data_IF_873791213496
#
_entry.id   IF_873791213496
#
_cell.length_a   1.000
_cell.length_b   1.000
_cell.length_c   1.000
_cell.angle_alpha   90.00
_cell.angle_beta   90.00
_cell.angle_gamma   90.00
#
_symmetry.space_group_name_H-M   'P 1'
#
loop_
_entity.id
_entity.type
_entity.pdbx_description
1 polymer ?
#
# COMPACT_ATOMS: atom_id res chain seq x y z
N UNK A 1 44.47 -21.32 1.60
CA UNK A 1 43.87 -19.78 1.51
C UNK A 1 42.07 -19.53 0.94
N UNK A 2 41.47 -19.61 1.94
CA UNK A 2 40.21 -19.31 1.61
C UNK A 2 40.13 -18.12 0.65
N UNK A 3 39.45 -18.16 -0.49
CA UNK A 3 39.18 -17.31 -1.34
C UNK A 3 37.56 -16.92 -1.50
N UNK A 4 37.59 -15.85 -0.47
CA UNK A 4 36.06 -15.51 -0.27
C UNK A 4 35.51 -14.82 -1.43
N UNK A 5 35.19 -15.42 -1.45
CA UNK A 5 33.91 -14.90 -3.47
C UNK A 5 33.24 -14.10 -2.53
N UNK A 6 33.28 -12.90 -2.66
CA UNK A 6 32.01 -11.80 -2.39
C UNK A 6 30.74 -12.54 -3.37
N UNK A 7 29.62 -11.93 -2.06
CA UNK A 7 28.58 -12.57 -2.88
C UNK A 7 27.89 -11.91 -3.91
N UNK A 8 27.84 -12.25 -5.16
CA UNK A 8 27.38 -11.53 -6.17
C UNK A 8 26.11 -11.05 -5.65
N UNK A 9 25.15 -10.08 -6.00
CA UNK A 9 23.55 -9.80 -5.50
C UNK A 9 22.99 -9.46 -6.97
N UNK A 10 22.16 -11.16 -6.76
CA UNK A 10 21.74 -10.64 -8.21
C UNK A 10 20.59 -9.43 -8.31
N UNK A 11 20.82 -8.79 -9.80
CA UNK A 11 20.49 -7.26 -10.45
C UNK A 11 18.69 -7.40 -10.17
N UNK A 12 17.97 -8.65 -10.34
CA UNK A 12 16.37 -8.47 -9.60
C UNK A 12 16.43 -8.21 -8.37
N UNK A 13 17.04 -8.45 -7.53
CA UNK A 13 16.82 -8.47 -6.18
C UNK A 13 17.09 -6.67 -5.74
N UNK A 14 18.04 -6.47 -6.33
CA UNK A 14 18.52 -4.73 -6.08
C UNK A 14 17.36 -3.99 -6.73
N UNK A 15 16.49 -3.95 -7.76
CA UNK A 15 16.20 -3.72 -8.89
C UNK A 15 14.15 -3.46 -7.74
N UNK A 16 14.16 -4.59 -7.15
CA UNK A 16 12.93 -5.07 -6.54
C UNK A 16 13.05 -4.31 -4.94
N UNK A 17 13.75 -4.12 -4.43
CA UNK A 17 14.63 -3.20 -3.40
C UNK A 17 14.38 -1.95 -3.60
N UNK A 18 15.05 -1.62 -4.72
CA UNK A 18 14.96 0.04 -4.92
C UNK A 18 13.51 0.63 -5.39
N UNK A 19 12.44 -0.45 -6.20
CA UNK A 19 11.21 0.27 -6.31
C UNK A 19 10.68 0.55 -5.05
N UNK A 20 11.11 -0.38 -4.22
CA UNK A 20 10.19 -0.91 -3.02
C UNK A 20 10.44 0.69 -2.29
N UNK A 21 11.50 0.67 -2.24
CA UNK A 21 12.58 1.64 -1.29
C UNK A 21 11.93 3.32 -1.35
N UNK A 22 12.07 3.32 -2.71
CA UNK A 22 11.23 5.09 -3.55
C UNK A 22 10.07 4.98 -2.77
N UNK A 23 8.66 3.91 -3.79
CA UNK A 23 7.37 4.55 -3.11
C UNK A 23 7.13 4.11 -1.33
N UNK A 24 7.98 3.30 -0.99
CA UNK A 24 7.91 3.55 0.68
C UNK A 24 8.10 4.88 1.04
N UNK A 25 8.90 5.28 0.66
CA UNK A 25 9.42 6.66 0.63
C UNK A 25 8.42 7.55 1.00
N UNK A 26 8.17 7.65 -0.42
CA UNK A 26 7.36 8.48 -0.53
C UNK A 26 5.86 8.33 0.03
N UNK A 27 4.99 7.10 -0.02
CA UNK A 27 4.30 6.65 1.19
C UNK A 27 4.16 7.23 2.07
N UNK A 28 5.10 7.07 2.80
CA UNK A 28 5.53 7.34 4.12
C UNK A 28 5.65 8.89 4.20
N UNK A 29 6.18 9.87 3.44
CA UNK A 29 6.11 11.06 3.62
C UNK A 29 4.57 11.84 3.38
N UNK A 30 3.79 11.14 2.54
CA UNK A 30 2.65 11.62 2.51
C UNK A 30 1.52 11.01 3.81
N UNK A 31 2.08 9.87 4.38
CA UNK A 31 1.15 9.43 5.78
C UNK A 31 1.55 10.51 6.83
N UNK A 32 2.78 11.23 7.02
CA UNK A 32 3.25 11.69 8.02
C UNK A 32 2.23 13.44 7.69
N UNK A 33 2.42 14.36 6.22
CA UNK A 33 2.01 14.94 5.67
C UNK A 33 0.06 15.09 6.64
N UNK A 34 -0.10 13.83 5.54
CA UNK A 34 -1.70 13.96 5.80
C UNK A 34 -2.19 13.71 7.40
N UNK A 35 -1.13 13.62 8.30
CA UNK A 35 -1.55 13.10 9.65
C UNK A 35 -1.46 14.46 10.47
N UNK A 36 -0.32 15.28 9.96
CA UNK A 36 -0.20 16.27 10.32
C UNK A 36 -1.78 17.50 9.81
N UNK A 37 -2.05 17.13 8.58
CA UNK A 37 -2.95 18.39 8.11
C UNK A 37 -4.02 17.77 8.54
N UNK A 38 -4.41 16.37 8.91
CA UNK A 38 -5.86 16.04 9.83
C UNK A 38 -5.88 16.69 11.22
N UNK A 39 -4.52 16.62 12.01
CA UNK A 39 -4.67 17.54 13.27
C UNK A 39 -4.69 18.89 13.24
N UNK A 40 -4.75 19.71 12.19
CA UNK A 40 -5.09 20.97 11.86
C UNK A 40 -6.43 20.97 11.52
N UNK A 41 -7.07 20.02 10.94
CA UNK A 41 -8.55 20.36 10.70
C UNK A 41 -9.14 20.07 11.65
N UNK A 42 -10.17 20.71 11.78
CA UNK A 42 -11.33 20.70 12.80
C UNK A 42 -12.74 19.96 12.60
N UNK A 43 -12.67 19.86 10.99
CA UNK A 43 -13.89 18.80 10.42
C UNK A 43 -13.20 18.21 9.97
N UNK A 44 -13.30 16.76 10.64
CA UNK A 44 -13.07 15.31 9.71
C UNK A 44 -13.92 14.97 9.31
N UNK A 45 -14.43 14.42 8.24
CA UNK A 45 -15.98 14.01 7.42
C UNK A 45 -16.37 12.88 8.38
N UNK A 46 -15.12 11.90 9.27
CA UNK A 46 -15.49 10.85 9.68
C UNK A 46 -14.55 10.85 10.76
N UNK A 47 -15.60 11.40 12.46
CA UNK A 47 -14.89 11.42 13.79
C UNK A 47 -14.57 10.13 14.13
N UNK A 48 -13.23 10.77 14.04
CA UNK A 48 -12.25 9.60 14.99
C UNK A 48 -12.68 9.05 16.07
N UNK A 49 -13.94 9.62 17.14
CA UNK A 49 -14.35 8.98 18.52
C UNK A 49 -15.23 7.99 18.15
N UNK A 50 -16.31 8.24 16.35
CA UNK A 50 -17.25 7.41 16.29
C UNK A 50 -16.52 5.95 15.84
N UNK A 51 -15.38 6.08 15.21
CA UNK A 51 -14.69 5.16 14.36
C UNK A 51 -14.60 3.88 16.09
N UNK A 52 -13.32 4.87 16.89
CA UNK A 52 -13.24 4.11 17.75
C UNK A 52 -14.49 3.70 19.14
N UNK A 53 -15.35 4.02 18.75
CA UNK A 53 -16.18 3.38 19.66
C UNK A 53 -16.98 2.80 19.19
N UNK A 54 -17.29 2.50 17.67
CA UNK A 54 -18.02 1.36 17.35
C UNK A 54 -17.36 0.04 16.91
N UNK A 55 -15.98 0.30 17.29
CA UNK A 55 -14.96 -1.00 17.48
C UNK A 55 -15.07 -1.46 18.84
N UNK A 56 -15.37 -0.33 20.07
CA UNK A 56 -15.24 -1.26 20.80
C UNK A 56 -16.42 -1.93 21.45
N UNK A 57 -17.68 -1.50 20.90
CA UNK A 57 -19.06 -1.97 20.65
C UNK A 57 -18.90 -3.04 19.74
N UNK A 58 -18.03 -3.49 19.34
CA UNK A 58 -18.13 -4.84 18.46
C UNK A 58 -18.52 -4.95 17.60
N UNK A 59 -19.04 -3.41 16.41
CA UNK A 59 -19.72 -3.56 15.55
C UNK A 59 -19.54 -3.57 14.34
N UNK A 60 -19.86 -4.37 13.45
CA UNK A 60 -19.81 -5.09 11.82
C UNK A 60 -19.43 -3.83 11.43
N UNK A 61 -17.99 -4.20 10.04
CA UNK A 61 -17.70 -3.24 9.54
C UNK A 61 -19.15 -2.76 8.28
N UNK A 62 -20.16 -3.19 8.47
CA UNK A 62 -21.14 -2.73 7.10
C UNK A 62 -22.09 -1.99 8.57
N UNK A 63 -22.12 -2.16 9.81
CA UNK A 63 -22.75 -1.43 10.47
C UNK A 63 -22.06 0.31 10.65
N UNK A 64 -20.86 0.06 10.52
CA UNK A 64 -20.04 1.02 10.85
C UNK A 64 -20.12 2.13 9.97
N UNK A 65 -20.41 1.27 8.43
CA UNK A 65 -20.11 2.22 7.28
C UNK A 65 -21.57 2.90 6.99
N UNK A 66 -22.57 1.74 7.31
CA UNK A 66 -24.23 2.54 7.23
C UNK A 66 -24.53 3.11 8.01
N UNK A 67 -24.20 3.27 9.33
CA UNK A 67 -24.42 4.36 10.35
C UNK A 67 -23.63 5.96 10.36
N UNK A 68 -22.30 6.10 9.39
CA UNK A 68 -21.78 6.81 9.04
C UNK A 68 -22.13 7.76 8.24
N UNK A 69 -21.52 9.44 8.03
CA UNK A 69 -22.21 9.97 7.11
C UNK A 69 -22.25 9.41 5.52
N UNK A 70 -21.34 8.61 5.14
CA UNK A 70 -21.10 8.06 3.97
C UNK A 70 -21.94 7.21 3.74
N UNK A 71 -22.84 6.10 4.33
CA UNK A 71 -23.75 5.42 4.30
C UNK A 71 -23.02 4.18 3.25
N UNK A 72 -21.89 3.68 2.87
CA UNK A 72 -20.99 2.72 2.30
C UNK A 72 -19.72 3.02 2.90
N UNK A 73 -18.98 1.88 2.41
CA UNK A 73 -17.48 1.54 3.15
C UNK A 73 -16.77 2.70 1.72
N UNK A 74 -15.92 3.79 2.26
CA UNK A 74 -15.78 4.18 1.05
C UNK A 74 -14.76 3.74 0.16
N UNK A 75 -14.48 3.64 -1.23
CA UNK A 75 -13.57 3.29 -2.23
C UNK A 75 -12.28 4.04 -2.25
N UNK A 76 -11.35 3.99 -2.43
CA UNK A 76 -10.35 4.84 -2.67
C UNK A 76 -10.58 6.22 -3.66
N UNK A 77 -11.43 5.91 -4.35
CA UNK A 77 -12.00 7.36 -5.43
C UNK A 77 -12.33 8.43 -4.61
N UNK A 78 -13.60 7.72 -3.58
CA UNK A 78 -13.80 8.89 -2.63
C UNK A 78 -12.42 9.72 -2.30
N UNK A 79 -11.85 9.22 -1.43
CA UNK A 79 -10.17 9.71 -0.97
C UNK A 79 -9.80 10.60 -1.91
N UNK A 80 -9.37 10.17 -3.28
CA UNK A 80 -9.01 10.58 -4.26
C UNK A 80 -9.45 12.38 -4.94
N UNK A 81 -11.08 11.98 -4.61
CA UNK A 81 -12.32 13.44 -5.20
C UNK A 81 -11.76 13.71 -3.95
N UNK A 82 -11.72 14.05 -2.57
CA UNK A 82 -11.91 14.49 -1.53
C UNK A 82 -10.12 14.91 -0.89
N UNK A 83 -9.25 15.31 -1.70
CA UNK A 83 -7.98 15.34 -1.30
C UNK A 83 -7.28 16.28 -0.06
N UNK A 84 -8.77 17.22 -0.09
CA UNK A 84 -8.31 18.55 1.10
C UNK A 84 -8.10 17.61 1.92
N UNK A 85 -8.96 17.08 2.81
CA UNK A 85 -8.90 16.16 4.15
C UNK A 85 -7.68 15.31 4.40
N UNK A 86 -6.93 15.67 5.32
CA UNK A 86 -5.69 15.09 5.89
C UNK A 86 -5.91 13.88 5.89
N UNK A 87 -6.85 12.65 6.06
CA UNK A 87 -7.14 11.93 6.24
C UNK A 87 -7.14 11.32 4.91
N UNK A 88 -7.46 12.25 3.83
CA UNK A 88 -7.72 11.11 2.70
C UNK A 88 -6.37 10.97 1.98
N UNK A 89 -5.43 11.88 2.24
CA UNK A 89 -3.87 12.10 2.09
C UNK A 89 -3.41 10.84 3.14
N UNK A 90 -3.91 10.66 4.01
CA UNK A 90 -3.07 9.30 4.63
C UNK A 90 -3.48 8.42 4.37
N UNK A 91 -5.08 8.02 3.76
CA UNK A 91 -5.11 6.26 3.35
C UNK A 91 -4.70 6.34 1.62
N UNK A 92 -4.41 7.75 0.75
CA UNK A 92 -3.57 7.65 -0.50
C UNK A 92 -2.50 7.17 -0.35
N UNK A 93 -1.55 7.50 0.78
CA UNK A 93 -0.44 7.25 1.36
C UNK A 93 -0.56 5.90 1.60
N UNK A 94 -1.31 5.41 2.22
CA UNK A 94 -1.22 4.21 2.76
C UNK A 94 -1.31 2.96 1.73
N UNK A 95 -2.41 3.94 0.47
CA UNK A 95 -2.28 2.56 -0.62
C UNK A 95 -1.59 2.72 -1.34
N UNK A 96 -0.83 3.73 -1.66
CA UNK A 96 0.25 3.29 -2.38
C UNK A 96 1.48 2.77 -1.93
N UNK A 97 2.35 2.60 -0.59
CA UNK A 97 3.09 1.71 0.01
C UNK A 97 2.66 0.53 0.06
N UNK A 98 1.32 0.03 0.03
CA UNK A 98 0.67 -1.60 0.20
C UNK A 98 1.17 -1.88 -1.19
N UNK A 99 0.26 -0.90 -2.23
CA UNK A 99 0.36 -1.44 -3.81
C UNK A 99 1.50 -1.47 -4.59
N UNK A 100 2.73 -1.03 -3.86
CA UNK A 100 4.57 -0.82 -3.86
C UNK A 100 4.38 -2.23 -4.49
N UNK A 101 4.15 -3.15 -4.15
CA UNK A 101 4.84 -4.92 -4.09
C UNK A 101 3.79 -5.08 -5.54
N UNK A 102 3.40 -4.53 -6.07
CA UNK A 102 2.60 -5.08 -7.53
C UNK A 102 3.25 -4.45 -8.50
N UNK A 103 3.77 -3.57 -8.25
CA UNK A 103 5.03 -2.46 -10.12
C UNK A 103 6.51 -3.06 -9.43
N UNK A 104 7.04 -3.94 -8.38
CA UNK A 104 7.69 -4.03 -7.56
C UNK A 104 8.10 -5.61 -8.37
N UNK A 105 7.10 -6.53 -8.20
CA UNK A 105 7.17 -8.00 -8.70
C UNK A 105 7.34 -8.40 -9.86
N UNK A 106 6.58 -7.19 -10.70
CA UNK A 106 6.16 -7.59 -12.60
C UNK A 106 7.72 -7.41 -12.90
N UNK A 107 8.17 -5.92 -12.26
CA UNK A 107 9.54 -5.56 -13.23
C UNK A 107 10.64 -6.71 -12.81
N UNK A 108 10.52 -7.18 -11.06
CA UNK A 108 11.54 -7.82 -10.84
C UNK A 108 11.34 -9.65 -11.88
N UNK A 109 10.09 -9.88 -11.77
CA UNK A 109 9.44 -11.18 -13.19
C UNK A 109 10.82 -11.14 -14.08
N UNK A 110 10.05 -9.84 -14.64
CA UNK A 110 10.99 -9.56 -16.10
C UNK A 110 12.51 -10.04 -16.23
N UNK A 111 13.33 -9.22 -15.11
CA UNK A 111 14.47 -9.23 -14.77
C UNK A 111 14.91 -11.10 -14.43
N UNK A 112 14.46 -11.81 -13.75
CA UNK A 112 14.08 -13.22 -13.53
C UNK A 112 14.16 -13.64 -14.91
N UNK A 113 13.12 -13.58 -15.89
CA UNK A 113 13.48 -14.10 -16.94
C UNK A 113 14.13 -13.68 -18.29
N UNK A 114 14.77 -12.75 -17.92
CA UNK A 114 15.98 -12.41 -18.63
C UNK A 114 17.25 -12.86 -18.08
N UNK A 115 17.20 -13.39 -16.91
CA UNK A 115 18.45 -13.76 -16.20
C UNK A 115 18.57 -15.76 -16.31
N UNK A 116 17.86 -16.08 -17.22
CA UNK A 116 17.65 -17.70 -17.18
C UNK A 116 17.62 -17.87 -15.86
N UNK A 117 16.39 -17.87 -14.84
CA UNK A 117 16.01 -18.55 -13.86
C UNK A 117 14.34 -18.38 -14.31
N UNK A 118 13.74 -18.87 -15.49
CA UNK A 118 12.18 -19.09 -15.30
C UNK A 118 10.96 -19.69 -14.90
N UNK A 119 11.99 -20.47 -13.64
CA UNK A 119 11.19 -20.76 -12.92
C UNK A 119 10.70 -19.66 -11.76
N UNK A 120 11.57 -19.01 -11.17
CA UNK A 120 11.03 -17.63 -10.48
C UNK A 120 10.56 -16.81 -10.78
N UNK A 121 10.97 -16.71 -11.91
CA UNK A 121 9.86 -15.64 -12.96
C UNK A 121 8.38 -15.68 -12.90
N UNK A 122 8.11 -17.00 -12.61
CA UNK A 122 6.61 -17.81 -13.38
C UNK A 122 6.11 -17.21 -11.49
N UNK A 123 6.98 -17.64 -10.90
CA UNK A 123 6.31 -17.80 -9.23
C UNK A 123 6.08 -16.04 -8.92
N UNK A 124 7.17 -14.98 -9.63
CA UNK A 124 6.94 -14.03 -9.00
C UNK A 124 5.91 -13.60 -9.97
N UNK A 125 5.33 -13.96 -10.95
CA UNK A 125 4.26 -13.18 -11.48
C UNK A 125 2.61 -13.52 -10.99
N UNK A 126 3.16 -15.18 -11.00
CA UNK A 126 1.62 -15.92 -10.17
C UNK A 126 1.16 -14.84 -8.24
N UNK A 127 2.32 -14.89 -8.15
CA UNK A 127 2.89 -13.81 -6.70
C UNK A 127 1.92 -12.05 -7.16
N UNK A 128 2.41 -11.74 -8.20
CA UNK A 128 1.85 -10.70 -8.72
C UNK A 128 0.40 -10.44 -9.04
N UNK A 129 -0.03 -11.54 -9.63
CA UNK A 129 -1.75 -11.75 -10.08
C UNK A 129 -2.36 -11.98 -9.06
N UNK A 130 -1.62 -12.94 -7.51
CA UNK A 130 -2.61 -12.96 -6.61
C UNK A 130 -2.68 -11.78 -5.81
N UNK A 131 -1.74 -10.88 -5.52
CA UNK A 131 -1.50 -9.80 -5.04
C UNK A 131 -2.44 -8.25 -5.89
N UNK A 132 -2.62 -8.31 -7.06
CA UNK A 132 -3.28 -7.90 -7.93
C UNK A 132 -4.70 -8.07 -7.65
N UNK A 133 -5.37 -9.57 -7.72
CA UNK A 133 -6.25 -10.04 -7.31
C UNK A 133 -7.03 -9.27 -6.22
N UNK A 134 -6.49 -9.60 -4.47
CA UNK A 134 -6.18 -9.13 -3.75
C UNK A 134 -6.71 -7.66 -3.29
N UNK A 135 -6.14 -7.08 -4.40
CA UNK A 135 -6.17 -5.43 -4.08
C UNK A 135 -7.48 -5.10 -4.57
N UNK A 136 -8.64 -5.55 -5.56
CA UNK A 136 -9.52 -5.84 -6.21
C UNK A 136 -10.59 -5.94 -5.51
N UNK A 137 -10.48 -7.30 -4.57
CA UNK A 137 -11.54 -7.89 -4.17
C UNK A 137 -11.80 -7.37 -3.40
#
# INVERSE_FOLDING_TARGET
MCIYKKPVIPLSGLVYGQIIYWITLLSSFLVVIGTVVSFLEEKSPIPASYLLQAVIDGKTKDEIWQNSSLASSPKILYFLEHFNYGESITMIGISLGVSSVIPATFVTSYFLWKSRNPVFAYIAIIAGCLTCFAAIS
#
